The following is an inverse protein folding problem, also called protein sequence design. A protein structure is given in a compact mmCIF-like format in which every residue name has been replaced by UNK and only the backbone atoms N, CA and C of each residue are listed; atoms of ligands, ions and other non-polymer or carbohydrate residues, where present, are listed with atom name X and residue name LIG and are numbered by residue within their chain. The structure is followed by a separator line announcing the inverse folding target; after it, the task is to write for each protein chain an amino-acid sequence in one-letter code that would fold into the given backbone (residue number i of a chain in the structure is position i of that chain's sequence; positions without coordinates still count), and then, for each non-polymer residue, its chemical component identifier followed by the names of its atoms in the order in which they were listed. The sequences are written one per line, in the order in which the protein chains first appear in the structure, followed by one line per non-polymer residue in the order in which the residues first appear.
data_IF_417987488544
#
_entry.id   IF_417987488544
#
_cell.length_a   1.000
_cell.length_b   1.000
_cell.length_c   1.000
_cell.angle_alpha   90.00
_cell.angle_beta   90.00
_cell.angle_gamma   90.00
#
_symmetry.space_group_name_H-M   'P 1'
#
loop_
_entity.id
_entity.type
_entity.pdbx_description
1 polymer ?
#
# COMPACT_ATOMS: atom_id res chain seq x y z
N UNK A 1 29.47 7.26 -21.34
CA UNK A 1 28.09 7.52 -21.37
C UNK A 1 26.75 7.13 -20.75
N UNK A 2 26.82 5.54 -20.74
CA UNK A 2 25.84 4.99 -19.96
C UNK A 2 25.38 5.43 -18.55
N UNK A 3 26.64 5.55 -17.67
CA UNK A 3 26.45 6.61 -16.53
C UNK A 3 25.92 7.71 -16.51
N UNK A 4 26.19 8.94 -16.98
CA UNK A 4 25.33 9.78 -17.54
C UNK A 4 23.78 9.85 -17.74
N UNK A 5 23.68 8.87 -18.46
CA UNK A 5 22.30 8.35 -19.04
C UNK A 5 21.41 8.18 -17.55
N UNK A 6 22.05 7.24 -16.92
CA UNK A 6 21.47 6.51 -16.15
C UNK A 6 21.16 7.52 -14.59
N UNK A 7 22.23 8.50 -14.32
CA UNK A 7 21.79 10.05 -13.06
C UNK A 7 20.92 10.71 -13.69
N UNK A 8 21.16 11.24 -14.86
CA UNK A 8 20.08 11.79 -15.32
C UNK A 8 18.35 11.60 -15.35
N UNK A 9 18.54 10.47 -15.92
CA UNK A 9 17.20 9.91 -15.44
C UNK A 9 16.68 9.45 -13.81
N UNK A 10 17.18 9.58 -12.86
CA UNK A 10 17.38 9.49 -11.83
C UNK A 10 16.63 10.99 -11.11
N UNK A 11 17.87 11.67 -11.59
CA UNK A 11 17.23 13.47 -11.44
C UNK A 11 15.91 13.75 -11.69
N UNK A 12 15.84 13.34 -12.61
CA UNK A 12 14.61 13.73 -13.29
C UNK A 12 13.24 13.11 -12.64
N UNK A 13 13.10 12.10 -12.01
CA UNK A 13 12.78 11.10 -11.65
C UNK A 13 12.31 11.90 -10.48
N UNK A 14 13.37 12.11 -9.69
CA UNK A 14 13.17 13.18 -8.28
C UNK A 14 12.71 13.74 -8.14
N UNK A 15 12.89 15.24 -9.31
CA UNK A 15 12.60 16.19 -9.29
C UNK A 15 11.01 16.13 -9.72
N UNK A 16 10.40 15.15 -10.27
CA UNK A 16 8.75 15.09 -10.73
C UNK A 16 8.43 14.45 -9.77
N UNK A 17 8.65 13.84 -8.66
CA UNK A 17 8.36 13.51 -7.86
C UNK A 17 8.24 14.28 -6.31
N UNK A 18 9.41 14.93 -6.46
CA UNK A 18 9.41 16.55 -5.35
C UNK A 18 8.06 17.39 -6.12
N UNK A 19 7.50 17.67 -7.12
CA UNK A 19 6.82 18.87 -7.92
C UNK A 19 5.38 18.21 -7.31
N UNK A 20 4.90 16.69 -7.59
CA UNK A 20 3.69 16.00 -7.11
C UNK A 20 3.55 16.16 -5.79
N UNK A 21 4.76 15.64 -4.44
CA UNK A 21 4.75 16.24 -3.37
C UNK A 21 4.78 17.46 -2.75
N UNK A 22 4.83 18.54 -3.58
CA UNK A 22 4.56 19.85 -3.73
C UNK A 22 3.15 20.83 -3.77
N UNK A 23 2.54 19.79 -4.87
CA UNK A 23 1.03 20.01 -5.29
C UNK A 23 0.41 19.65 -3.98
N UNK A 24 -0.16 20.93 -3.40
CA UNK A 24 -0.92 21.07 -2.27
C UNK A 24 -2.26 20.18 -2.31
N UNK A 25 -2.89 20.34 -1.22
CA UNK A 25 -4.20 19.60 -1.23
C UNK A 25 -5.24 20.11 -1.85
N UNK A 26 -5.96 19.30 -2.98
CA UNK A 26 -6.99 20.19 -4.10
C UNK A 26 -8.20 20.65 -2.89
N UNK A 27 -8.68 21.96 -3.17
CA UNK A 27 -9.58 22.52 -2.63
C UNK A 27 -10.83 22.37 -2.20
N UNK A 28 -11.62 21.63 -3.70
CA UNK A 28 -12.71 20.59 -3.96
C UNK A 28 -12.42 19.77 -2.19
N UNK A 29 -11.69 18.66 -2.28
CA UNK A 29 -11.52 17.86 -1.34
C UNK A 29 -11.29 18.48 0.05
N UNK A 30 -11.15 18.94 -0.16
CA UNK A 30 -11.21 19.86 2.05
C UNK A 30 -12.24 20.70 2.07
N UNK A 31 -12.59 21.59 1.30
CA UNK A 31 -14.41 21.65 0.97
C UNK A 31 -15.32 20.40 1.31
N UNK A 32 -15.47 19.68 0.87
CA UNK A 32 -16.54 18.13 0.45
C UNK A 32 -16.13 17.86 2.15
N UNK A 33 -14.96 17.41 2.67
CA UNK A 33 -14.46 17.06 3.93
C UNK A 33 -15.30 17.88 5.14
N UNK A 34 -14.91 19.06 4.83
CA UNK A 34 -15.56 20.21 6.02
C UNK A 34 -17.47 19.92 6.01
N UNK A 35 -17.65 19.98 4.53
CA UNK A 35 -19.27 19.85 4.33
C UNK A 35 -19.99 18.16 5.17
N UNK A 36 -19.25 17.36 4.85
CA UNK A 36 -19.44 16.03 5.11
C UNK A 36 -19.60 15.82 6.94
N UNK A 37 -18.39 16.75 7.55
CA UNK A 37 -18.48 17.03 8.91
C UNK A 37 -19.45 17.82 9.83
N UNK A 38 -20.05 18.85 8.41
CA UNK A 38 -21.48 19.38 8.95
C UNK A 38 -22.41 18.78 9.13
N UNK A 39 -22.80 18.09 7.95
CA UNK A 39 -23.69 16.85 7.58
C UNK A 39 -23.64 16.30 8.82
N UNK A 40 -22.56 15.57 9.47
CA UNK A 40 -22.35 14.59 10.51
C UNK A 40 -22.91 15.42 11.60
N UNK A 41 -22.75 16.10 12.06
CA UNK A 41 -23.40 16.98 13.47
C UNK A 41 -24.86 17.40 13.16
N UNK A 42 -25.79 17.52 12.10
CA UNK A 42 -26.57 17.71 11.70
C UNK A 42 -28.03 16.98 11.74
N UNK A 43 -26.76 15.78 10.69
CA UNK A 43 -28.17 14.70 10.46
C UNK A 43 -28.19 13.54 11.76
N UNK A 44 -29.47 13.79 12.51
CA UNK A 44 -30.10 13.40 13.75
C UNK A 44 -29.95 12.35 13.72
N UNK A 45 -29.15 12.05 14.57
CA UNK A 45 -28.76 10.37 15.82
C UNK A 45 -27.96 10.35 16.24
N UNK A 46 -28.14 10.85 17.63
CA UNK A 46 -26.95 10.96 19.13
C UNK A 46 -27.01 9.12 18.83
N UNK A 47 -27.70 8.36 18.28
CA UNK A 47 -28.11 6.85 18.20
C UNK A 47 -27.14 6.44 17.01
N UNK A 48 -27.30 7.21 16.05
CA UNK A 48 -26.01 6.78 14.90
C UNK A 48 -24.60 7.04 15.18
N UNK A 49 -24.58 8.63 15.23
CA UNK A 49 -23.28 8.97 15.88
C UNK A 49 -22.17 7.51 16.89
N UNK A 50 -23.65 7.42 18.06
CA UNK A 50 -22.82 6.67 18.84
C UNK A 50 -22.86 4.98 18.60
N UNK A 51 -23.74 4.65 17.56
CA UNK A 51 -23.47 3.64 16.82
C UNK A 51 -22.13 3.33 15.62
N UNK A 52 -22.20 4.34 14.45
CA UNK A 52 -21.14 4.43 13.89
C UNK A 52 -19.67 4.70 15.23
N UNK A 53 -19.78 5.38 16.27
CA UNK A 53 -18.36 5.29 16.89
C UNK A 53 -18.38 4.35 17.24
N UNK A 54 -19.31 3.27 17.68
CA UNK A 54 -19.04 1.75 18.20
C UNK A 54 -18.73 1.15 16.96
N UNK A 55 -18.98 1.05 16.10
CA UNK A 55 -18.82 0.46 15.12
C UNK A 55 -17.32 1.06 14.29
N UNK A 56 -17.21 2.37 14.55
CA UNK A 56 -15.57 2.67 14.05
C UNK A 56 -14.94 2.02 15.17
N UNK A 57 -15.19 1.97 16.71
CA UNK A 57 -14.28 1.17 17.65
C UNK A 57 -14.16 -0.18 18.15
N UNK A 58 -15.00 -0.56 17.75
CA UNK A 58 -15.04 -2.27 16.93
C UNK A 58 -14.18 -2.69 15.63
N UNK A 59 -14.36 -1.85 14.97
CA UNK A 59 -13.12 -1.79 13.49
C UNK A 59 -11.94 -1.41 13.91
N UNK A 60 -12.09 -0.78 14.17
CA UNK A 60 -10.24 0.25 15.26
C UNK A 60 -9.85 -1.27 15.97
N UNK A 61 -10.76 -1.75 17.10
CA UNK A 61 -10.15 -2.54 17.70
C UNK A 61 -9.60 -4.20 16.77
N UNK A 62 -10.13 -4.15 16.03
CA UNK A 62 -9.92 -5.70 14.65
C UNK A 62 -8.98 -5.26 13.85
N UNK A 63 -7.87 -3.83 13.45
CA UNK A 63 -6.86 -3.40 13.65
C UNK A 63 -5.89 -3.44 14.29
N UNK A 64 -5.35 -4.39 14.12
CA UNK A 64 -3.94 -4.70 15.05
C UNK A 64 -3.25 -3.43 15.39
N UNK A 65 -2.51 -2.74 16.15
CA UNK A 65 -1.58 -1.92 16.26
C UNK A 65 -0.35 -1.58 14.86
N UNK A 66 -0.21 -2.94 14.52
CA UNK A 66 0.77 -3.16 13.77
C UNK A 66 0.34 -2.38 12.38
N UNK A 67 -1.31 -2.94 12.41
CA UNK A 67 -1.80 -1.98 11.04
C UNK A 67 -2.27 -0.91 11.18
N UNK A 68 -2.14 -0.39 11.88
CA UNK A 68 -1.69 1.38 12.01
C UNK A 68 -0.87 1.85 11.94
N UNK A 69 0.00 1.51 12.14
CA UNK A 69 1.50 2.29 11.84
C UNK A 69 1.46 1.75 10.53
N UNK A 70 1.68 0.85 9.82
CA UNK A 70 1.63 0.69 8.19
C UNK A 70 1.04 1.64 7.76
N UNK A 71 -0.45 1.36 7.87
CA UNK A 71 -1.02 2.34 7.18
C UNK A 71 -0.68 3.95 7.02
N UNK A 72 -0.24 4.57 8.00
CA UNK A 72 0.49 5.70 7.49
C UNK A 72 1.93 5.38 6.55
N UNK A 73 2.79 4.44 7.05
CA UNK A 73 4.18 4.31 6.09
C UNK A 73 3.76 4.32 4.87
N UNK A 74 2.22 3.52 4.20
CA UNK A 74 1.98 3.21 2.85
C UNK A 74 1.68 4.65 2.04
N UNK A 75 1.83 5.30 1.04
CA UNK A 75 1.69 5.90 0.48
C UNK A 75 -0.59 5.90 0.12
N UNK A 76 -0.94 4.60 -0.05
CA UNK A 76 -2.11 4.60 -0.36
C UNK A 76 -2.95 3.59 0.06
N UNK A 77 -3.14 3.37 1.41
CA UNK A 77 -3.32 2.14 2.40
C UNK A 77 -4.69 1.52 2.01
N UNK A 78 -5.86 2.57 1.18
CA UNK A 78 -7.12 1.64 0.93
C UNK A 78 -6.76 1.22 -0.57
N UNK A 79 -6.18 1.96 -1.41
CA UNK A 79 -6.02 1.16 -2.81
C UNK A 79 -4.74 -0.33 -2.37
N UNK A 80 -4.50 -0.69 -1.64
CA UNK A 80 -3.53 -1.72 -1.52
C UNK A 80 -4.40 -2.76 -1.19
N UNK A 81 -5.50 -2.31 -0.02
CA UNK A 81 -6.29 -2.59 1.24
C UNK A 81 -7.53 -3.23 -0.02
N UNK A 82 -7.50 -2.96 -1.06
CA UNK A 82 -8.57 -3.68 -2.24
C UNK A 82 -8.12 -4.15 -3.17
N UNK A 83 -6.59 -4.60 -3.47
CA UNK A 83 -5.55 -5.22 -3.49
C UNK A 83 -5.90 -6.64 -2.93
N UNK A 84 -5.49 -6.16 -2.12
CA UNK A 84 -5.47 -7.57 -1.60
C UNK A 84 -6.75 -8.15 -1.59
N UNK A 85 -7.38 -7.49 -1.15
CA UNK A 85 -9.56 -8.27 -1.01
C UNK A 85 -9.59 -8.79 -2.25
N UNK A 86 -8.64 -8.58 -3.86
CA UNK A 86 -8.89 -8.95 -4.80
C UNK A 86 -8.19 -10.00 -4.75
N UNK A 87 -7.75 -10.51 -4.06
CA UNK A 87 -6.34 -11.55 -4.30
C UNK A 87 -7.63 -13.33 -3.81
N UNK A 88 -8.44 -12.45 -2.56
CA UNK A 88 -9.58 -13.63 -2.16
C UNK A 88 -8.60 -13.98 -0.98
N UNK A 89 -7.48 -14.09 -0.43
CA UNK A 89 -6.98 -14.13 0.61
C UNK A 89 -7.22 -13.33 1.83
N UNK A 90 -7.04 -13.64 3.38
CA UNK A 90 -7.34 -12.65 4.47
C UNK A 90 -5.55 -12.34 5.11
N UNK A 91 -4.94 -11.68 3.87
CA UNK A 91 -3.98 -10.71 4.01
C UNK A 91 -4.18 -9.63 4.36
N UNK A 92 -3.72 -9.23 5.76
CA UNK A 92 -3.96 -7.94 6.23
C UNK A 92 -2.70 -7.24 5.73
N UNK A 93 -2.97 -5.35 5.47
CA UNK A 93 -1.88 -4.91 4.97
C UNK A 93 -0.40 -4.82 6.27
N UNK A 94 -0.54 -5.11 7.58
CA UNK A 94 0.12 -5.19 8.05
C UNK A 94 1.23 -6.34 7.93
N UNK A 95 0.30 -7.34 7.39
CA UNK A 95 1.12 -8.94 7.43
C UNK A 95 1.85 -8.98 6.13
N UNK A 96 1.59 -7.98 4.74
CA UNK A 96 2.16 -7.63 3.35
C UNK A 96 3.37 -7.14 3.74
N UNK A 97 3.06 -5.80 4.48
CA UNK A 97 4.09 -5.09 4.41
C UNK A 97 5.10 -5.82 5.58
N UNK A 98 4.75 -6.40 6.49
CA UNK A 98 5.81 -7.28 7.12
C UNK A 98 6.97 -8.54 6.42
N UNK A 99 6.20 -9.03 5.65
CA UNK A 99 6.56 -10.27 4.67
C UNK A 99 7.40 -9.16 3.37
N UNK A 100 7.06 -7.94 3.33
CA UNK A 100 7.51 -7.38 2.12
C UNK A 100 9.10 -6.70 2.93
N UNK A 101 9.35 -6.12 4.01
CA UNK A 101 10.12 -6.20 4.57
C UNK A 101 11.23 -7.02 5.17
N UNK A 102 10.93 -8.10 5.87
CA UNK A 102 11.06 -9.65 6.05
C UNK A 102 11.90 -10.36 4.64
N UNK A 103 11.31 -10.10 3.31
CA UNK A 103 11.70 -10.48 2.04
C UNK A 103 12.93 -9.57 1.69
N UNK A 104 12.78 -8.02 2.04
CA UNK A 104 13.85 -7.13 1.20
C UNK A 104 15.36 -7.48 2.63
N UNK A 105 15.15 -7.53 4.13
CA UNK A 105 16.17 -8.31 5.05
C UNK A 105 16.63 -9.04 4.50
N UNK A 106 15.91 -10.14 4.18
CA UNK A 106 16.67 -11.81 4.11
C UNK A 106 17.28 -11.85 2.69
N UNK A 107 17.07 -10.97 1.54
CA UNK A 107 17.84 -10.81 0.30
C UNK A 107 19.07 -9.95 0.08
N UNK A 108 18.65 -9.13 1.42
CA UNK A 108 20.23 -7.74 1.47
C UNK A 108 20.93 -8.94 2.02
N UNK A 109 20.72 -9.74 3.33
CA UNK A 109 21.70 -10.45 4.33
C UNK A 109 22.21 -11.49 2.76
N UNK A 110 21.13 -12.50 2.42
CA UNK A 110 21.97 -13.32 1.25
C UNK A 110 22.80 -12.86 0.70
N UNK A 111 23.09 -11.61 0.05
CA UNK A 111 23.73 -10.69 -0.69
C UNK A 111 24.92 -10.15 -0.36
N UNK A 112 24.52 -9.67 1.09
CA UNK A 112 26.13 -9.35 1.68
C UNK A 112 26.77 -10.58 2.23
N UNK A 113 26.58 -11.79 2.17
CA UNK A 113 26.92 -13.47 2.57
C UNK A 113 27.95 -13.57 1.13
N UNK A 114 27.23 -13.15 0.24
CA UNK A 114 28.16 -13.78 -0.98
C UNK A 114 29.15 -12.80 -1.65
N UNK A 115 29.63 -11.75 -0.56
CA UNK A 115 30.51 -10.69 -0.80
C UNK A 115 29.92 -9.52 -1.64
N UNK A 116 28.79 -9.08 -1.65
CA UNK A 116 28.39 -8.12 -2.29
C UNK A 116 28.66 -6.67 -1.53
N UNK A 117 28.78 -5.42 -1.53
CA UNK A 117 28.78 -4.15 -0.86
C UNK A 117 27.86 -3.83 -0.12
N UNK A 118 27.78 -3.41 0.92
CA UNK A 118 26.48 -3.12 1.31
C UNK A 118 25.36 -2.18 0.82
N UNK A 119 26.13 -1.04 0.18
CA UNK A 119 25.20 -0.39 -0.66
C UNK A 119 24.66 -1.30 -1.66
N UNK A 120 25.25 -2.04 -2.69
CA UNK A 120 24.88 -3.18 -3.74
C UNK A 120 23.66 -3.91 -2.93
N UNK A 121 23.75 -4.81 -2.12
CA UNK A 121 22.51 -5.39 -0.83
C UNK A 121 21.91 -4.88 -0.43
N UNK A 122 21.64 -3.34 -0.14
CA UNK A 122 20.51 -2.60 0.29
C UNK A 122 19.66 -2.51 -1.06
N UNK A 123 20.07 -1.61 -1.98
CA UNK A 123 19.19 -1.36 -2.99
C UNK A 123 18.82 -2.86 -3.45
N UNK A 124 19.09 -3.82 -3.50
CA UNK A 124 18.62 -5.08 -4.43
C UNK A 124 17.70 -5.97 -2.91
N UNK A 125 18.05 -5.21 -1.95
CA UNK A 125 17.14 -5.92 -0.41
C UNK A 125 16.14 -4.78 -0.95
N UNK A 126 16.10 -3.61 -1.26
CA UNK A 126 14.74 -2.65 -0.93
C UNK A 126 14.42 -2.93 -2.64
N UNK A 127 14.54 -3.09 -3.80
CA UNK A 127 14.26 -3.60 -5.13
C UNK A 127 13.51 -4.52 -4.89
N UNK A 128 14.04 -5.64 -3.99
CA UNK A 128 12.83 -7.12 -3.78
C UNK A 128 11.75 -6.85 -2.90
N UNK A 129 12.42 -5.99 -2.14
CA UNK A 129 10.93 -5.89 -0.66
C UNK A 129 9.49 -4.95 -1.37
N UNK A 130 10.10 -4.18 -2.09
CA UNK A 130 8.81 -3.95 -3.30
C UNK A 130 8.42 -4.65 -4.08
N UNK A 131 9.38 -4.81 -5.10
CA UNK A 131 9.28 -5.92 -6.57
C UNK A 131 8.38 -7.23 -6.35
N UNK A 132 9.18 -8.24 -5.75
CA UNK A 132 8.58 -9.18 -5.57
C UNK A 132 7.01 -9.36 -4.73
N UNK A 133 6.65 -8.68 -3.52
CA UNK A 133 5.24 -9.28 -2.94
C UNK A 133 4.53 -8.06 -4.07
N UNK A 134 4.61 -6.93 -5.00
CA UNK A 134 3.99 -6.75 -6.23
C UNK A 134 3.39 -7.40 -7.38
N UNK A 135 5.13 -8.41 -7.99
CA UNK A 135 4.71 -8.84 -8.58
C UNK A 135 3.23 -10.40 -8.26
N UNK A 136 4.05 -10.83 -6.81
CA UNK A 136 3.05 -12.06 -6.07
C UNK A 136 1.64 -11.82 -6.41
N UNK A 137 1.25 -10.48 -5.64
CA UNK A 137 -0.27 -10.33 -5.48
C UNK A 137 -1.46 -10.37 -6.75
N UNK A 138 -0.35 -9.14 -7.63
CA UNK A 138 -0.82 -9.40 -9.55
C UNK A 138 -0.73 -10.64 -9.59
N UNK A 139 -0.03 -11.68 -9.50
CA UNK A 139 -0.24 -12.75 -10.28
C UNK A 139 -1.39 -13.91 -9.55
N UNK A 140 -1.29 -13.10 -8.20
CA UNK A 140 -2.41 -13.67 -7.22
C UNK A 140 -4.00 -13.87 -7.65
N UNK A 141 -4.28 -12.39 -8.05
CA UNK A 141 -5.39 -11.43 -8.92
C UNK A 141 -5.79 -12.37 -10.12
N UNK A 142 -4.43 -12.35 -11.19
CA UNK A 142 -4.90 -12.84 -12.03
C UNK A 142 -5.06 -14.50 -12.44
N UNK A 143 -4.47 -14.97 -11.51
CA UNK A 143 -4.77 -16.56 -11.36
C UNK A 143 -6.49 -16.49 -11.11
N UNK A 144 -6.94 -15.85 -10.22
CA UNK A 144 -8.34 -15.95 -9.31
C UNK A 144 -9.33 -15.05 -10.84
N UNK A 145 -9.38 -14.20 -11.20
CA UNK A 145 -9.33 -14.29 -12.58
C UNK A 145 -9.80 -15.35 -13.57
N UNK A 146 -8.89 -16.11 -13.64
CA UNK A 146 -8.62 -17.02 -14.57
C UNK A 146 -9.53 -18.44 -14.25
N UNK A 147 -9.34 -18.31 -13.24
CA UNK A 147 -9.87 -19.63 -12.84
C UNK A 147 -11.72 -18.95 -12.50
N UNK A 148 -11.83 -18.12 -12.59
CA UNK A 148 -13.45 -17.79 -12.04
C UNK A 148 -13.77 -17.68 -14.03
N UNK A 149 -13.31 -17.11 -15.27
CA UNK A 149 -13.29 -17.31 -16.67
C UNK A 149 -13.66 -18.59 -17.44
N UNK A 150 -12.63 -19.17 -16.68
CA UNK A 150 -12.76 -21.19 -17.03
C UNK A 150 -14.06 -21.45 -16.02
N UNK A 151 -15.10 -21.36 -15.43
CA UNK A 151 -15.90 -21.86 -14.87
C UNK A 151 -17.60 -21.22 -15.67
N UNK A 152 -17.06 -20.33 -16.40
CA UNK A 152 -18.49 -19.69 -17.62
C UNK A 152 -18.56 -20.73 -18.61
N UNK A 153 -17.69 -21.52 -19.53
CA UNK A 153 -17.71 -22.84 -20.21
C UNK A 153 -18.75 -23.11 -19.87
N UNK A 154 -19.63 -23.95 -18.50
CA UNK A 154 -20.16 -24.89 -18.14
C UNK A 154 -21.07 -24.52 -17.06
N UNK A 155 -21.53 -23.28 -17.57
CA UNK A 155 -22.98 -22.55 -16.85
C UNK A 155 -24.32 -22.01 -18.25
#
# INVERSE_FOLDING_TARGET
MIYIIIVTIGVLGMLLLGGKAFSGPNPRKAFKRRMELIKERHADSVLAANAQAQIRKLMAARSSRVEGIFSTLIPKPALMRKRLEQTGKNISLGKYAMASLGLGLFIAALTMIKGAPFMLAFFVGLFAAVGVPHFVIGFLIKRRINKFNASFPDA
#
